data_IF_178062434863
#
_entry.id   IF_178062434863
#
_cell.length_a   1.000
_cell.length_b   1.000
_cell.length_c   1.000
_cell.angle_alpha   90.00
_cell.angle_beta   90.00
_cell.angle_gamma   90.00
#
_symmetry.space_group_name_H-M   'P 1'
#
loop_
_entity.id
_entity.type
_entity.pdbx_description
1 polymer ?
#
# COMPACT_ATOMS: atom_id res chain seq x y z
N UNK A 1 70.69 -3.29 32.85
CA UNK A 1 71.57 -1.69 33.49
C UNK A 1 71.60 -0.62 32.27
N UNK A 2 70.76 0.69 32.35
CA UNK A 2 71.16 1.88 31.99
C UNK A 2 71.15 1.93 30.31
N UNK A 3 70.05 3.08 29.84
CA UNK A 3 70.35 3.97 29.76
C UNK A 3 70.80 4.80 28.15
N UNK A 4 70.28 5.46 27.47
CA UNK A 4 69.09 6.45 27.82
C UNK A 4 68.01 6.92 26.49
N UNK A 5 67.57 7.70 26.96
CA UNK A 5 66.59 8.69 25.90
C UNK A 5 67.34 9.55 24.46
N UNK A 6 66.92 9.87 23.44
CA UNK A 6 66.75 11.03 23.21
C UNK A 6 65.45 11.10 22.36
N UNK A 7 64.86 12.37 22.37
CA UNK A 7 63.44 13.07 22.50
C UNK A 7 64.08 13.74 20.74
N UNK A 8 62.78 13.66 19.68
CA UNK A 8 62.95 14.61 18.79
C UNK A 8 61.18 14.38 18.46
N UNK A 9 60.77 15.86 19.00
CA UNK A 9 59.39 16.24 18.98
C UNK A 9 58.91 16.40 17.07
N UNK A 10 58.08 15.93 16.45
CA UNK A 10 57.31 16.70 15.25
C UNK A 10 55.70 17.13 15.59
N UNK A 11 55.37 17.93 16.35
CA UNK A 11 53.81 18.44 15.71
C UNK A 11 53.98 18.85 14.61
N UNK A 12 53.07 18.31 14.18
CA UNK A 12 52.66 19.02 12.27
C UNK A 12 51.11 18.90 12.68
N UNK A 13 50.31 20.14 13.21
CA UNK A 13 49.11 19.95 12.74
C UNK A 13 48.28 20.14 11.60
N UNK A 14 47.54 18.81 11.45
CA UNK A 14 46.75 18.74 10.19
C UNK A 14 45.53 19.37 10.34
N UNK A 15 45.65 21.07 10.21
CA UNK A 15 44.29 21.69 10.21
C UNK A 15 43.16 21.31 9.21
N UNK A 16 42.14 20.94 9.53
CA UNK A 16 40.86 20.55 9.21
C UNK A 16 40.42 21.20 8.01
N UNK A 17 41.04 20.25 6.38
CA UNK A 17 39.76 20.21 5.62
C UNK A 17 38.60 19.75 5.62
N UNK A 18 38.00 20.08 5.95
CA UNK A 18 36.82 19.91 6.11
C UNK A 18 35.69 19.74 4.21
N UNK A 19 35.47 19.15 3.64
CA UNK A 19 35.10 18.88 2.33
C UNK A 19 33.64 20.18 2.60
N UNK A 20 33.83 21.19 1.65
CA UNK A 20 32.97 22.20 1.58
C UNK A 20 31.47 21.54 1.30
N UNK A 21 30.64 21.16 1.63
CA UNK A 21 29.10 20.96 1.81
C UNK A 21 28.40 22.19 0.81
N UNK A 22 28.67 21.36 -0.32
CA UNK A 22 27.54 21.77 -1.46
C UNK A 22 26.41 22.61 -1.05
N UNK A 23 26.33 23.77 -1.24
CA UNK A 23 25.50 24.84 -0.71
C UNK A 23 23.99 23.95 -0.84
N UNK A 24 22.85 24.59 0.21
CA UNK A 24 21.90 24.32 0.28
C UNK A 24 20.81 24.20 -1.14
N UNK A 25 20.59 23.45 -1.68
CA UNK A 25 19.34 23.03 -2.67
C UNK A 25 18.22 23.54 -1.46
N UNK A 26 17.60 24.58 -1.82
CA UNK A 26 16.49 25.42 -1.10
C UNK A 26 15.41 23.53 -1.80
N UNK A 27 15.22 22.36 -0.42
CA UNK A 27 14.13 21.76 -0.98
C UNK A 27 13.03 22.96 -0.86
N UNK A 28 12.18 23.68 -2.03
CA UNK A 28 10.51 23.10 -2.06
C UNK A 28 10.12 22.41 -1.82
N UNK A 29 9.59 22.52 -0.28
CA UNK A 29 8.29 22.45 0.25
C UNK A 29 7.28 22.66 -0.79
N UNK A 30 7.32 21.32 -1.55
CA UNK A 30 5.99 21.61 -2.47
C UNK A 30 4.92 21.35 -1.56
N UNK A 31 4.26 22.57 -0.59
CA UNK A 31 3.23 22.94 -0.85
C UNK A 31 2.26 22.53 -1.76
N UNK A 32 1.36 21.07 -1.50
CA UNK A 32 0.76 20.83 -2.42
C UNK A 32 -0.36 21.81 -2.31
N UNK A 33 -0.59 22.12 -3.47
CA UNK A 33 -1.59 22.88 -4.32
C UNK A 33 -2.56 22.20 -4.06
N UNK A 34 -3.78 23.29 -2.89
CA UNK A 34 -5.00 21.83 -2.74
C UNK A 34 -5.81 22.50 -4.26
N UNK A 35 -5.80 21.32 -5.00
CA UNK A 35 -6.75 20.91 -6.09
C UNK A 35 -7.98 20.69 -5.29
N UNK A 36 -8.75 21.44 -5.67
CA UNK A 36 -10.26 21.63 -5.07
C UNK A 36 -11.34 20.48 -4.65
N UNK A 37 -10.65 19.13 -4.74
CA UNK A 37 -11.66 17.69 -4.91
C UNK A 37 -10.71 17.00 -3.51
N UNK A 38 -9.66 16.96 -3.12
CA UNK A 38 -8.97 16.19 -1.96
C UNK A 38 -10.02 15.94 -0.66
N UNK A 39 -10.65 14.75 -0.44
CA UNK A 39 -11.66 14.54 0.55
C UNK A 39 -10.63 14.80 1.80
N UNK A 40 -11.10 15.58 2.74
CA UNK A 40 -10.10 16.16 3.95
C UNK A 40 -10.71 15.44 5.28
N UNK A 41 -10.59 14.55 5.93
CA UNK A 41 -10.86 13.69 7.45
C UNK A 41 -9.82 14.07 8.29
N UNK A 42 -8.87 15.55 8.15
CA UNK A 42 -7.73 15.50 8.94
C UNK A 42 -8.70 16.38 10.59
N UNK A 43 -10.09 16.51 10.52
CA UNK A 43 -11.03 17.02 12.13
C UNK A 43 -11.33 15.70 12.37
N UNK A 44 -11.35 14.79 11.98
CA UNK A 44 -12.40 13.52 12.90
C UNK A 44 -11.15 12.19 12.85
N UNK A 45 -11.81 11.62 14.13
CA UNK A 45 -11.05 11.13 15.36
C UNK A 45 -11.69 9.76 15.56
N UNK A 46 -11.04 9.08 15.74
CA UNK A 46 -11.62 7.50 16.45
C UNK A 46 -12.85 6.85 15.40
N UNK A 47 -14.08 6.31 16.08
CA UNK A 47 -15.16 6.41 15.22
C UNK A 47 -15.48 6.91 14.12
N UNK A 48 -15.66 8.47 14.26
CA UNK A 48 -15.91 9.02 13.28
C UNK A 48 -14.99 9.72 11.99
N UNK A 49 -14.19 9.01 11.96
CA UNK A 49 -12.74 8.93 11.23
C UNK A 49 -13.43 7.33 10.44
N UNK A 50 -12.99 6.41 11.00
CA UNK A 50 -13.73 5.28 10.59
C UNK A 50 -15.06 5.26 10.01
N UNK A 51 -16.04 5.63 9.75
CA UNK A 51 -16.90 5.80 9.10
C UNK A 51 -16.84 6.42 8.05
N UNK A 52 -16.52 7.56 7.68
CA UNK A 52 -15.93 8.23 6.88
C UNK A 52 -14.90 7.95 6.04
N UNK A 53 -13.93 7.18 6.67
CA UNK A 53 -13.15 5.71 5.35
C UNK A 53 -13.80 5.14 5.40
N UNK A 54 -15.08 4.50 5.53
CA UNK A 54 -15.45 3.70 5.19
C UNK A 54 -16.23 3.85 3.99
N UNK A 55 -17.20 5.12 4.32
CA UNK A 55 -17.74 5.65 3.40
C UNK A 55 -16.74 5.79 1.71
N UNK A 56 -15.77 6.28 2.38
CA UNK A 56 -14.96 6.88 1.12
C UNK A 56 -14.26 6.22 -0.13
N UNK A 57 -13.80 4.81 0.53
CA UNK A 57 -13.75 3.99 0.27
C UNK A 57 -14.42 3.12 -0.68
N UNK A 58 -15.66 3.04 -0.46
CA UNK A 58 -16.94 2.47 -0.63
C UNK A 58 -17.56 2.76 -2.24
N UNK A 59 -17.20 4.41 -1.57
CA UNK A 59 -17.82 4.83 -3.03
C UNK A 59 -16.80 5.55 -4.43
N UNK A 60 -15.18 5.56 -3.44
CA UNK A 60 -14.41 6.11 -4.68
C UNK A 60 -13.52 4.49 -5.10
N UNK A 61 -13.60 4.05 -4.55
CA UNK A 61 -12.75 2.25 -5.17
C UNK A 61 -13.51 2.37 -6.09
N UNK A 62 -12.57 1.80 -7.39
CA UNK A 62 -12.51 1.67 -8.51
C UNK A 62 -11.56 0.32 -9.11
N UNK A 63 -11.87 -0.50 -10.07
CA UNK A 63 -11.29 -1.18 -11.03
C UNK A 63 -11.02 -0.69 -12.26
N UNK A 64 -9.50 -0.98 -12.01
CA UNK A 64 -8.47 -0.29 -13.52
C UNK A 64 -8.25 -1.44 -14.46
N UNK A 65 -8.33 -1.50 -15.69
CA UNK A 65 -7.79 -2.65 -16.25
C UNK A 65 -6.58 -2.24 -17.57
N UNK A 66 -5.60 -2.61 -17.51
CA UNK A 66 -4.58 -1.82 -18.13
C UNK A 66 -3.78 -3.40 -18.49
N UNK A 67 -3.19 -3.38 -20.03
CA UNK A 67 -2.17 -4.75 -20.48
C UNK A 67 -2.49 -5.90 -19.65
N UNK A 68 -3.42 -6.32 -19.78
CA UNK A 68 -3.60 -7.57 -19.33
C UNK A 68 -3.31 -8.18 -17.97
N UNK A 69 -3.79 -6.72 -17.25
CA UNK A 69 -3.85 -6.63 -15.56
C UNK A 69 -5.28 -6.50 -15.16
N UNK A 70 -5.28 -6.27 -13.71
CA UNK A 70 -6.66 -5.54 -13.01
C UNK A 70 -5.93 -4.60 -11.73
N UNK A 71 -6.09 -3.72 -11.66
CA UNK A 71 -5.99 -3.16 -10.56
C UNK A 71 -7.29 -2.44 -10.07
N UNK A 72 -6.70 -2.05 -8.45
CA UNK A 72 -7.68 -1.61 -7.69
C UNK A 72 -7.49 -0.46 -7.42
N UNK A 73 -7.89 0.86 -7.92
CA UNK A 73 -7.49 2.28 -7.45
C UNK A 73 -8.50 3.00 -6.45
N UNK A 74 -8.26 3.84 -6.10
CA UNK A 74 -9.29 4.54 -5.22
C UNK A 74 -8.69 6.00 -4.49
N UNK A 75 -9.52 7.16 -4.59
CA UNK A 75 -8.88 8.37 -4.38
C UNK A 75 -8.42 8.65 -3.41
N UNK A 76 -7.33 9.41 -3.16
CA UNK A 76 -6.30 10.11 -2.05
C UNK A 76 -7.25 10.95 -1.10
N UNK A 77 -7.07 10.58 0.33
CA UNK A 77 -7.83 12.11 1.16
C UNK A 77 -7.00 12.07 1.93
N UNK A 78 -6.84 13.04 3.00
CA UNK A 78 -6.61 13.68 4.14
C UNK A 78 -6.96 13.07 5.16
N UNK A 79 -5.93 13.02 6.05
CA UNK A 79 -6.03 12.74 7.73
C UNK A 79 -5.47 13.12 8.49
N UNK A 80 -5.46 13.18 9.75
CA UNK A 80 -4.69 13.73 11.25
C UNK A 80 -4.62 12.42 12.17
N UNK A 81 -3.17 12.08 12.25
CA UNK A 81 -2.82 11.12 13.44
C UNK A 81 -2.88 11.25 14.52
N UNK A 82 -2.54 12.86 14.89
CA UNK A 82 -2.57 13.78 15.78
C UNK A 82 -2.58 15.20 15.73
N UNK A 83 -2.09 15.71 16.77
CA UNK A 83 -2.78 17.98 16.19
C UNK A 83 -1.73 17.98 15.29
N UNK A 84 -1.18 16.83 14.77
CA UNK A 84 -0.13 17.50 13.48
C UNK A 84 -1.35 18.11 12.41
N UNK A 85 -0.70 18.59 11.35
CA UNK A 85 -1.39 19.41 10.10
C UNK A 85 -1.59 18.06 9.15
N UNK A 86 -3.06 17.76 8.57
CA UNK A 86 -3.34 17.06 7.82
C UNK A 86 -2.42 16.20 6.73
N UNK A 87 -2.23 15.32 6.20
CA UNK A 87 -1.52 14.07 5.92
C UNK A 87 -1.88 13.76 4.77
N UNK A 88 -2.06 13.53 3.62
CA UNK A 88 -2.27 11.98 2.57
C UNK A 88 -2.35 10.80 3.23
N UNK A 89 -2.97 10.07 2.67
CA UNK A 89 -3.26 8.59 3.29
C UNK A 89 -1.86 8.00 3.18
N UNK A 90 -1.28 7.83 2.20
CA UNK A 90 0.23 7.16 1.99
C UNK A 90 1.11 8.08 2.48
N UNK A 91 1.07 9.02 3.01
CA UNK A 91 1.80 9.82 3.95
C UNK A 91 1.90 8.93 5.14
N UNK A 92 0.61 8.74 5.78
CA UNK A 92 0.11 7.96 6.95
C UNK A 92 0.53 6.63 6.96
N UNK A 93 -0.21 5.76 6.43
CA UNK A 93 0.04 4.29 5.87
C UNK A 93 0.65 3.96 4.50
N UNK A 94 2.46 3.45 4.86
CA UNK A 94 3.64 3.06 3.84
C UNK A 94 2.84 2.02 2.98
N UNK A 95 1.29 1.14 3.46
CA UNK A 95 1.16 -0.27 2.59
C UNK A 95 -0.51 0.12 2.52
N UNK A 96 -0.88 -0.58 1.44
CA UNK A 96 -2.08 -1.18 0.86
C UNK A 96 -2.40 -2.38 1.08
N UNK A 97 -3.52 -3.56 1.56
CA UNK A 97 -3.73 -4.43 1.35
C UNK A 97 -5.14 -4.84 0.52
N UNK A 98 -4.98 -5.87 -0.41
CA UNK A 98 -6.47 -5.74 -1.21
C UNK A 98 -6.89 -7.40 -1.27
N UNK A 99 -8.19 -7.87 -0.75
CA UNK A 99 -8.49 -9.39 -0.73
C UNK A 99 -9.44 -9.62 -1.62
N UNK A 100 -9.91 -10.15 -2.47
CA UNK A 100 -10.29 -10.68 -3.67
C UNK A 100 -10.90 -12.25 -3.20
N UNK A 101 -12.06 -12.44 -2.77
CA UNK A 101 -12.73 -13.82 -2.58
C UNK A 101 -13.49 -14.49 -3.73
N UNK A 102 -12.98 -15.39 -4.20
CA UNK A 102 -14.05 -16.03 -5.51
C UNK A 102 -15.04 -16.09 -5.09
N UNK A 103 -16.16 -16.52 -6.64
CA UNK A 103 -17.50 -16.18 -6.17
C UNK A 103 -18.01 -17.97 -6.58
N UNK A 104 -18.66 -18.64 -5.69
CA UNK A 104 -19.67 -19.61 -6.19
C UNK A 104 -18.96 -20.97 -5.97
N UNK A 105 -17.63 -20.72 -5.47
CA UNK A 105 -16.96 -21.99 -5.40
C UNK A 105 -16.11 -21.71 -3.72
N UNK A 106 -16.37 -23.09 -2.84
CA UNK A 106 -15.48 -22.92 -1.85
C UNK A 106 -14.45 -24.54 -1.79
N UNK A 107 -13.45 -24.74 -1.35
CA UNK A 107 -12.47 -25.56 -0.90
C UNK A 107 -12.64 -25.46 0.34
N UNK A 108 -13.11 -26.92 1.27
CA UNK A 108 -12.60 -27.67 2.34
C UNK A 108 -13.69 -26.52 3.45
N UNK A 109 -14.64 -25.64 2.83
CA UNK A 109 -15.91 -24.56 3.50
C UNK A 109 -15.06 -23.01 3.51
N UNK A 110 -13.88 -23.06 2.85
CA UNK A 110 -13.04 -21.58 2.57
C UNK A 110 -13.44 -21.41 1.40
N UNK A 111 -13.67 -19.97 0.76
CA UNK A 111 -13.70 -19.25 -1.00
C UNK A 111 -12.41 -19.64 -0.61
N UNK A 112 -11.38 -19.60 -2.09
CA UNK A 112 -10.16 -19.07 -2.73
C UNK A 112 -10.30 -17.47 -2.67
N UNK A 113 -9.02 -17.29 -2.19
CA UNK A 113 -8.57 -15.70 -1.86
C UNK A 113 -7.53 -15.50 -3.06
N UNK A 114 -7.27 -14.48 -3.46
CA UNK A 114 -5.90 -13.67 -4.01
C UNK A 114 -6.37 -11.89 -2.84
N UNK A 115 -4.90 -12.48 -2.20
CA UNK A 115 -4.26 -11.09 -1.07
C UNK A 115 -3.66 -10.66 -1.68
N UNK A 116 -3.09 -9.14 -2.39
CA UNK A 116 -2.13 -8.24 -2.93
C UNK A 116 -1.63 -7.10 -1.75
N UNK A 117 -0.63 -7.45 -1.42
CA UNK A 117 -0.17 -6.32 -0.84
C UNK A 117 1.07 -5.56 -1.61
N UNK A 118 0.80 -4.13 -1.36
CA UNK A 118 1.62 -3.56 -2.16
C UNK A 118 2.19 -1.97 -1.51
N UNK A 119 3.05 -1.10 -2.01
CA UNK A 119 3.17 0.31 -1.26
C UNK A 119 2.47 0.82 -1.89
N UNK A 120 1.54 1.89 -0.83
CA UNK A 120 1.25 2.95 -0.90
C UNK A 120 1.83 4.49 -1.57
N UNK A 121 1.18 4.28 -2.82
CA UNK A 121 1.98 5.33 -3.56
C UNK A 121 0.72 6.56 -3.92
N UNK A 122 0.98 7.43 -4.10
CA UNK A 122 0.00 8.39 -4.75
C UNK A 122 0.17 8.41 -6.48
N UNK A 123 -0.78 8.14 -7.08
CA UNK A 123 -0.60 8.13 -8.60
C UNK A 123 0.11 9.73 -9.11
N UNK A 124 0.44 9.43 -10.55
CA UNK A 124 0.84 11.13 -10.84
C UNK A 124 0.15 12.21 -10.96
N UNK A 125 -1.24 11.94 -10.93
CA UNK A 125 -2.18 12.90 -10.91
C UNK A 125 -2.56 13.54 -9.42
N UNK A 126 -1.90 13.11 -8.44
CA UNK A 126 -1.86 13.64 -6.79
C UNK A 126 -3.36 13.64 -6.25
N UNK A 127 -4.75 12.49 -7.06
CA UNK A 127 -5.64 12.47 -6.74
C UNK A 127 -6.32 10.83 -6.09
N UNK A 128 -5.38 10.50 -6.61
CA UNK A 128 -5.40 8.70 -6.43
C UNK A 128 -4.28 8.25 -5.78
N UNK A 129 -5.17 7.38 -5.36
CA UNK A 129 -3.89 6.24 -4.35
C UNK A 129 -3.36 5.13 -5.71
N UNK A 130 -2.56 4.77 -6.31
CA UNK A 130 -2.15 4.01 -7.67
C UNK A 130 -2.54 3.04 -7.56
N UNK A 131 -2.82 2.20 -9.09
CA UNK A 131 -3.49 1.27 -8.57
C UNK A 131 -2.67 0.16 -8.07
N UNK A 132 -3.36 -0.90 -7.39
CA UNK A 132 -2.81 -2.09 -6.46
C UNK A 132 -3.39 -3.03 -7.73
N UNK A 133 -2.29 -3.74 -8.29
CA UNK A 133 -2.15 -4.61 -9.73
C UNK A 133 -2.37 -6.14 -8.71
N UNK A 134 -3.47 -6.58 -9.30
CA UNK A 134 -3.52 -8.51 -9.70
C UNK A 134 -2.80 -9.08 -11.20
N UNK A 135 -1.93 -9.20 -11.26
CA UNK A 135 -1.42 -10.01 -12.49
C UNK A 135 -1.96 -10.87 -12.77
N UNK A 136 -2.96 -10.95 -13.83
CA UNK A 136 -3.82 -11.64 -14.47
C UNK A 136 -3.42 -13.05 -15.00
N UNK A 137 -2.50 -12.22 -16.20
CA UNK A 137 -1.91 -13.47 -17.33
C UNK A 137 -0.85 -14.31 -16.35
N UNK A 138 -0.06 -13.26 -15.39
CA UNK A 138 0.89 -14.91 -14.65
C UNK A 138 0.56 -15.38 -13.81
N UNK A 139 -1.14 -15.13 -12.97
CA UNK A 139 -1.68 -16.01 -12.73
C UNK A 139 -2.39 -16.92 -13.02
N UNK A 140 -2.27 -17.06 -14.53
CA UNK A 140 -2.85 -18.11 -15.32
C UNK A 140 -1.88 -18.97 -15.80
N UNK A 141 -0.43 -18.13 -16.19
CA UNK A 141 0.76 -19.28 -16.60
C UNK A 141 1.07 -20.18 -15.39
N UNK A 142 0.54 -19.66 -14.30
CA UNK A 142 1.15 -20.15 -13.11
C UNK A 142 0.63 -20.83 -12.70
N UNK A 143 0.26 -22.29 -13.17
CA UNK A 143 -0.98 -23.39 -12.60
C UNK A 143 -1.04 -23.08 -11.53
N UNK A 144 -2.39 -23.55 -10.87
CA UNK A 144 -2.98 -23.70 -9.38
C UNK A 144 -2.01 -25.25 -9.31
N UNK A 145 -1.78 -25.24 -7.95
CA UNK A 145 -1.62 -27.07 -7.51
C UNK A 145 -2.65 -26.68 -6.18
N UNK A 146 -3.48 -27.97 -6.17
CA UNK A 146 -4.05 -28.63 -5.22
C UNK A 146 -3.68 -27.99 -3.95
N UNK A 147 -3.99 -27.66 -2.93
CA UNK A 147 -4.02 -27.70 -1.30
C UNK A 147 -2.75 -27.24 -1.11
N UNK A 148 -2.00 -26.41 -1.92
CA UNK A 148 -1.13 -25.38 -1.58
C UNK A 148 -1.32 -23.72 -1.66
N UNK A 149 -1.00 -23.18 -0.39
CA UNK A 149 -0.76 -21.49 -0.24
C UNK A 149 0.00 -20.96 -1.50
N UNK A 150 -0.15 -20.51 -2.23
CA UNK A 150 0.82 -19.72 -3.48
C UNK A 150 1.48 -18.40 -3.35
N UNK A 151 2.45 -18.20 -3.03
CA UNK A 151 3.29 -16.65 -2.70
C UNK A 151 4.33 -16.51 -3.86
N UNK A 152 4.20 -15.11 -4.30
CA UNK A 152 4.74 -14.34 -5.71
C UNK A 152 5.14 -12.96 -4.74
N UNK A 153 6.40 -12.75 -5.83
CA UNK A 153 6.84 -11.88 -5.48
C UNK A 153 6.50 -10.97 -7.01
N UNK A 154 5.93 -9.96 -7.25
CA UNK A 154 5.86 -9.24 -8.60
C UNK A 154 5.87 -8.08 -8.39
N UNK A 155 6.85 -7.54 -9.27
CA UNK A 155 8.07 -6.28 -9.06
C UNK A 155 8.53 -6.24 -7.67
N UNK A 156 7.28 -4.78 -7.00
CA UNK A 156 7.03 -4.89 -5.26
C UNK A 156 6.17 -4.98 -4.67
N UNK A 157 5.06 -5.99 -4.93
CA UNK A 157 4.24 -6.46 -4.12
C UNK A 157 4.10 -7.71 -3.95
N UNK A 158 3.75 -8.26 -2.83
CA UNK A 158 3.52 -9.67 -2.48
C UNK A 158 2.31 -10.00 -2.76
N UNK A 159 1.74 -11.01 -3.80
CA UNK A 159 0.54 -11.60 -4.14
C UNK A 159 0.61 -13.38 -3.19
N UNK A 160 -0.32 -13.08 -2.46
CA UNK A 160 -0.86 -14.77 -2.13
C UNK A 160 -2.38 -15.59 -2.48
N UNK A 161 -2.34 -16.43 -2.77
CA UNK A 161 -3.37 -16.96 -3.54
C UNK A 161 -3.76 -18.15 -2.54
N UNK A 162 -4.67 -18.27 -1.72
CA UNK A 162 -4.92 -19.77 -0.61
C UNK A 162 -5.99 -20.44 -1.06
N UNK A 163 -6.50 -21.53 -0.35
CA UNK A 163 -7.53 -22.22 -0.32
C UNK A 163 -7.96 -22.71 -2.28
N UNK A 164 -6.90 -22.82 -3.53
CA UNK A 164 -7.06 -23.20 -4.63
C UNK A 164 -7.38 -24.48 -4.97
N UNK A 165 -8.64 -25.22 -5.31
CA UNK A 165 -8.66 -26.68 -5.28
C UNK A 165 -8.30 -27.84 -6.62
N UNK A 166 -7.01 -26.52 -7.14
CA UNK A 166 -6.33 -27.42 -8.58
C UNK A 166 -6.82 -26.62 -9.90
N UNK A 167 -8.59 -25.80 -9.34
CA UNK A 167 -8.10 -24.90 -10.53
C UNK A 167 -8.15 -23.64 -10.34
N UNK A 168 -8.15 -22.66 -11.34
CA UNK A 168 -8.73 -21.23 -11.66
C UNK A 168 -10.00 -20.58 -11.01
N UNK A 169 -10.26 -19.87 -10.11
CA UNK A 169 -11.78 -19.06 -10.46
C UNK A 169 -11.97 -18.62 -11.52
N UNK A 170 -13.39 -18.54 -11.92
CA UNK A 170 -13.55 -17.58 -13.75
C UNK A 170 -13.23 -16.18 -12.45
N UNK A 171 -14.64 -16.22 -11.82
CA UNK A 171 -15.07 -14.76 -11.29
C UNK A 171 -14.63 -14.12 -9.95
N UNK A 172 -13.96 -12.88 -9.47
CA UNK A 172 -12.96 -13.09 -8.23
C UNK A 172 -13.90 -11.51 -7.81
N UNK A 173 -14.19 -11.47 -6.33
CA UNK A 173 -14.71 -10.00 -5.77
C UNK A 173 -14.23 -9.08 -4.89
N UNK A 174 -13.65 -7.92 -5.11
CA UNK A 174 -13.16 -7.26 -4.20
C UNK A 174 -13.89 -7.22 -3.25
N UNK A 175 -12.88 -8.20 -1.95
CA UNK A 175 -13.60 -8.22 -0.18
C UNK A 175 -13.11 -7.51 0.36
N UNK A 176 -12.35 -6.65 0.63
CA UNK A 176 -11.33 -6.26 1.27
C UNK A 176 -10.37 -5.15 0.55
N UNK A 177 -10.39 -3.86 1.48
CA UNK A 177 -8.58 -2.84 1.40
C UNK A 177 -8.64 -2.35 2.99
N UNK A 178 -7.19 -2.74 2.86
CA UNK A 178 -6.60 -2.59 4.18
C UNK A 178 -5.43 -1.31 4.10
N UNK A 179 -5.15 0.31 4.43
CA UNK A 179 -4.15 0.50 4.49
C UNK A 179 -3.56 0.41 5.66
N UNK A 180 -2.13 0.47 5.80
CA UNK A 180 -1.42 -0.05 7.51
C UNK A 180 0.02 0.62 7.44
N UNK A 181 0.74 0.64 8.61
CA UNK A 181 1.96 1.16 8.05
C UNK A 181 2.55 -0.23 8.66
N UNK A 182 3.91 -0.52 8.46
CA UNK A 182 4.78 -1.27 8.25
C UNK A 182 5.16 -0.92 9.90
N UNK A 183 5.42 0.04 10.57
CA UNK A 183 6.12 0.42 11.81
C UNK A 183 5.43 -0.14 12.97
N UNK A 184 4.02 0.16 12.93
CA UNK A 184 2.62 -0.29 13.62
C UNK A 184 1.86 -1.03 13.03
N UNK A 185 1.77 -2.21 12.89
CA UNK A 185 0.29 -2.96 12.46
C UNK A 185 -0.87 -3.28 12.83
N UNK A 186 -0.92 -2.38 14.16
CA UNK A 186 -1.83 -2.20 15.22
C UNK A 186 -2.79 -0.25 14.21
N UNK A 187 -1.88 0.36 13.56
CA UNK A 187 -2.45 1.39 13.20
C UNK A 187 -2.87 1.16 11.45
N UNK A 188 -4.00 -0.10 11.48
CA UNK A 188 -4.58 0.20 10.02
C UNK A 188 -5.92 0.78 9.92
N UNK A 189 -5.90 0.89 8.36
CA UNK A 189 -7.75 0.99 8.37
C UNK A 189 -8.22 -0.16 7.70
N UNK A 190 -9.58 -0.82 7.92
CA UNK A 190 -9.70 -1.83 7.19
C UNK A 190 -11.26 -1.41 6.43
N UNK A 191 -11.54 -1.80 5.50
CA UNK A 191 -12.90 -2.04 5.06
C UNK A 191 -12.89 -3.09 4.29
N UNK A 192 -13.86 -4.37 5.06
CA UNK A 192 -14.49 -5.27 4.34
C UNK A 192 -15.84 -4.80 3.57
N UNK A 193 -16.11 -5.24 2.35
CA UNK A 193 -16.98 -5.24 1.40
C UNK A 193 -17.86 -6.51 1.40
N UNK A 194 -17.77 -7.37 1.81
CA UNK A 194 -18.80 -8.69 2.06
C UNK A 194 -19.45 -8.57 3.16
N UNK A 195 -19.76 -7.76 4.14
CA UNK A 195 -20.01 -7.45 5.19
C UNK A 195 -21.28 -6.09 4.94
N UNK A 196 -20.92 -5.33 3.97
CA UNK A 196 -21.53 -4.04 4.00
C UNK A 196 -21.72 -3.98 2.41
N UNK A 197 -22.64 -4.65 1.69
CA UNK A 197 -23.26 -4.99 0.88
C UNK A 197 -24.21 -3.56 -0.03
N UNK A 198 -24.90 -2.92 1.27
CA UNK A 198 -25.73 -2.44 1.26
C UNK A 198 -25.03 -0.68 0.83
N UNK A 199 -23.70 -0.75 0.87
CA UNK A 199 -23.43 1.15 0.25
C UNK A 199 -23.16 0.75 -1.27
N UNK A 200 -22.89 -0.68 -1.39
CA UNK A 200 -22.38 -0.78 -3.60
C UNK A 200 -23.73 -1.76 -3.98
N UNK A 201 -24.41 -0.78 -5.06
CA UNK A 201 -25.05 -1.25 -5.76
C UNK A 201 -24.66 -2.63 -6.89
N UNK A 202 -23.32 -2.88 -7.16
CA UNK A 202 -22.59 -3.43 -7.59
C UNK A 202 -21.49 -3.67 -7.24
N UNK A 203 -20.97 -5.41 -6.91
CA UNK A 203 -19.60 -5.32 -6.26
C UNK A 203 -18.89 -5.18 -7.46
N UNK A 204 -17.07 -5.18 -6.98
CA UNK A 204 -16.53 -5.17 -7.87
C UNK A 204 -15.93 -6.18 -8.56
N UNK A 205 -16.02 -6.55 -9.52
CA UNK A 205 -15.69 -7.93 -10.30
C UNK A 205 -14.65 -7.88 -11.06
N UNK A 206 -13.83 -8.90 -10.81
CA UNK A 206 -12.89 -9.08 -12.18
C UNK A 206 -13.43 -10.86 -13.16
N UNK A 207 -12.95 -11.16 -14.30
CA UNK A 207 -12.56 -12.12 -14.34
C UNK A 207 -11.01 -12.75 -14.90
N UNK A 208 -10.59 -13.83 -14.40
CA UNK A 208 -9.83 -14.37 -14.89
C UNK A 208 -9.59 -15.48 -16.13
N UNK A 209 -9.34 -15.05 -17.21
CA UNK A 209 -9.76 -15.47 -18.90
C UNK A 209 -8.40 -15.22 -19.63
#
# INVERSE_FOLDING_TARGET
>A
MSSGAFLMAFVAALVAQHPKRPASGKFRELASVPTNNQFNYAGLAGGSLNVALKKHLLEETQMVVENDRVGVEFKEFMISKSQNAAQNVCGVYENVRIRFVARGIASSGEPPQIVVEAPCRVSSNDASVGPIWVPTQYLLENHPKVDEDLVYEYSDQLIQVKNLDGYWPEEWVLDEIEVFSSLDKKESFQLSFGENHRGRTHPLTFTLR
#
